data_IF_041491182952
#
_entry.id   IF_041491182952
#
_cell.length_a   1.000
_cell.length_b   1.000
_cell.length_c   1.000
_cell.angle_alpha   90.00
_cell.angle_beta   90.00
_cell.angle_gamma   90.00
#
_symmetry.space_group_name_H-M   'P 1'
#
loop_
_entity.id
_entity.type
_entity.pdbx_description
1 polymer ?
#
# COMPACT_ATOMS: atom_id res chain seq x y z
N UNK A 1 3.01 7.73 -60.43
CA UNK A 1 3.69 8.22 -59.05
C UNK A 1 2.85 8.81 -58.23
N UNK A 2 1.80 7.57 -58.09
CA UNK A 2 0.80 7.96 -56.83
C UNK A 2 0.62 6.62 -56.48
N UNK A 3 1.15 5.96 -55.54
CA UNK A 3 0.88 4.58 -55.23
C UNK A 3 1.84 4.39 -53.89
N UNK A 4 2.52 4.61 -53.35
CA UNK A 4 3.96 4.65 -52.38
C UNK A 4 3.54 5.60 -51.37
N UNK A 5 2.57 6.27 -50.90
CA UNK A 5 2.14 6.64 -49.69
C UNK A 5 1.43 6.96 -49.18
N UNK A 6 0.67 5.47 -49.46
CA UNK A 6 -0.36 4.61 -48.25
C UNK A 6 0.31 4.13 -47.12
N UNK A 7 1.65 3.21 -46.96
CA UNK A 7 1.84 2.93 -45.54
C UNK A 7 2.50 3.54 -45.45
N UNK A 8 2.75 5.15 -45.32
CA UNK A 8 3.69 5.88 -44.17
C UNK A 8 2.94 6.66 -43.53
N UNK A 9 1.63 6.75 -43.74
CA UNK A 9 0.79 7.65 -42.99
C UNK A 9 -0.21 6.65 -41.72
N UNK A 10 -0.02 5.38 -41.57
CA UNK A 10 -0.64 4.36 -40.97
C UNK A 10 0.53 4.58 -39.21
N UNK A 11 1.79 5.19 -39.68
CA UNK A 11 2.91 4.75 -38.72
C UNK A 11 2.92 5.88 -37.94
N UNK A 12 2.19 6.74 -38.24
CA UNK A 12 1.85 8.49 -37.28
C UNK A 12 0.77 8.40 -36.14
N UNK A 13 -0.30 7.20 -36.42
CA UNK A 13 -1.11 7.29 -35.77
C UNK A 13 -1.21 6.37 -34.41
N UNK A 14 0.06 5.47 -34.13
CA UNK A 14 0.51 5.05 -32.87
C UNK A 14 0.68 5.75 -31.82
N UNK A 15 -0.28 6.83 -31.86
CA UNK A 15 -0.56 7.83 -30.44
C UNK A 15 -0.39 6.86 -29.43
N UNK A 16 0.57 7.05 -28.41
CA UNK A 16 0.85 6.32 -27.14
C UNK A 16 -0.48 5.93 -26.89
N UNK A 17 -1.07 4.97 -26.48
CA UNK A 17 -1.97 4.41 -25.56
C UNK A 17 -1.42 4.51 -24.22
N UNK A 18 -1.33 5.99 -23.86
CA UNK A 18 -1.05 6.49 -22.00
C UNK A 18 -2.16 5.77 -21.35
N UNK A 19 -2.72 4.55 -20.78
CA UNK A 19 -3.65 4.30 -19.79
C UNK A 19 -3.89 5.96 -18.82
N UNK A 20 -5.16 6.40 -19.24
CA UNK A 20 -4.72 7.76 -18.29
C UNK A 20 -5.24 7.51 -16.69
N UNK A 21 -3.76 7.19 -16.37
CA UNK A 21 -3.68 6.72 -14.44
C UNK A 21 -3.90 7.57 -13.86
N UNK A 22 -4.96 7.87 -13.39
CA UNK A 22 -5.53 9.16 -12.01
C UNK A 22 -4.77 9.01 -11.09
N UNK A 23 -3.85 8.11 -10.89
CA UNK A 23 -3.75 7.77 -9.54
C UNK A 23 -2.43 7.70 -8.91
N UNK A 24 -1.68 8.80 -9.10
CA UNK A 24 -0.30 9.55 -8.98
C UNK A 24 -0.80 10.23 -7.42
N UNK A 25 0.24 10.02 -6.51
CA UNK A 25 0.34 10.42 -5.11
C UNK A 25 0.96 10.11 -4.01
N UNK A 26 0.47 10.30 -2.77
CA UNK A 26 1.16 9.41 -1.69
C UNK A 26 -0.16 9.06 -1.13
N UNK A 27 0.03 8.03 -0.20
CA UNK A 27 -1.08 7.53 0.39
C UNK A 27 -0.17 7.58 2.05
N UNK A 28 -0.76 7.83 3.08
CA UNK A 28 -0.64 7.52 4.59
C UNK A 28 -1.30 6.95 5.47
N UNK A 29 -0.60 5.66 5.62
CA UNK A 29 -0.84 4.56 7.30
C UNK A 29 -0.82 5.32 8.24
N UNK A 30 -1.00 5.09 9.19
CA UNK A 30 -2.63 4.72 9.68
C UNK A 30 -3.40 6.28 9.03
N UNK A 31 -4.65 6.21 8.12
CA UNK A 31 -5.41 7.11 7.23
C UNK A 31 -5.69 8.12 7.86
N UNK A 32 -5.12 9.56 7.41
CA UNK A 32 -5.20 11.10 8.13
C UNK A 32 -6.68 10.68 8.77
N UNK A 33 -6.59 11.41 9.71
CA UNK A 33 -8.08 11.49 10.78
C UNK A 33 -8.34 10.56 11.74
N UNK A 34 -7.29 9.25 11.46
CA UNK A 34 -7.33 8.60 12.37
C UNK A 34 -7.04 8.15 14.19
N UNK A 35 -7.92 7.78 14.77
CA UNK A 35 -6.86 7.64 16.29
C UNK A 35 -5.96 6.65 16.33
N UNK A 36 -4.83 7.48 17.20
CA UNK A 36 -3.46 6.57 16.94
C UNK A 36 -3.25 6.30 18.11
N UNK A 37 -2.10 5.25 19.04
CA UNK A 37 -1.85 4.92 19.95
C UNK A 37 -0.53 6.47 19.60
N UNK A 38 0.08 6.41 21.07
CA UNK A 38 1.09 7.77 21.25
C UNK A 38 2.38 7.39 20.92
N UNK A 39 2.79 5.98 20.51
CA UNK A 39 4.06 5.01 20.18
C UNK A 39 4.04 4.55 18.73
N UNK A 40 2.74 5.30 17.80
CA UNK A 40 2.65 4.68 16.36
C UNK A 40 3.92 4.96 15.54
N UNK A 41 3.86 4.36 14.34
CA UNK A 41 4.83 4.42 12.85
C UNK A 41 3.68 4.67 12.10
N UNK A 42 4.17 5.16 10.90
CA UNK A 42 3.50 5.67 9.94
C UNK A 42 4.03 4.50 9.07
N UNK A 43 3.57 4.28 7.58
CA UNK A 43 3.42 4.32 6.46
C UNK A 43 3.01 5.39 5.78
N UNK A 44 4.55 5.91 4.49
CA UNK A 44 4.43 6.90 3.63
C UNK A 44 4.75 6.06 1.91
N UNK A 45 3.44 5.51 1.54
CA UNK A 45 3.23 5.05 0.06
C UNK A 45 3.47 6.01 -0.61
N UNK A 46 4.46 5.94 -1.92
CA UNK A 46 4.44 6.70 -3.03
C UNK A 46 3.51 5.37 -4.17
N UNK A 47 2.64 6.47 -4.79
CA UNK A 47 2.08 5.22 -6.03
C UNK A 47 2.19 6.00 -7.12
N UNK A 48 2.85 5.20 -8.22
CA UNK A 48 3.01 5.38 -9.56
C UNK A 48 4.16 6.91 -9.68
N UNK A 49 3.71 7.80 -10.01
CA UNK A 49 5.16 8.71 -10.61
C UNK A 49 5.77 9.20 -8.87
N UNK A 50 4.84 9.11 -8.04
CA UNK A 50 5.31 9.48 -6.60
C UNK A 50 6.63 8.33 -5.71
N UNK A 51 6.70 7.55 -6.61
CA UNK A 51 7.55 6.27 -6.09
C UNK A 51 8.57 6.78 -5.33
N UNK A 52 9.84 7.28 -6.80
CA UNK A 52 10.62 7.55 -6.71
C UNK A 52 11.27 8.78 -5.67
N UNK A 53 10.23 9.69 -5.29
CA UNK A 53 10.21 10.81 -4.36
C UNK A 53 10.02 10.11 -3.20
N UNK A 54 9.00 9.34 -2.66
CA UNK A 54 9.01 8.63 -1.64
C UNK A 54 10.57 7.62 -1.06
N UNK A 55 11.09 6.72 -2.04
CA UNK A 55 12.56 6.29 -2.00
C UNK A 55 12.97 7.53 -1.55
N UNK A 56 13.70 8.34 -2.28
CA UNK A 56 14.33 9.40 -1.96
C UNK A 56 14.55 9.45 -0.25
N UNK A 57 13.34 10.06 -0.07
CA UNK A 57 13.04 10.36 2.04
C UNK A 57 14.18 9.32 2.91
N UNK A 58 14.59 7.69 2.76
CA UNK A 58 15.27 7.07 3.09
C UNK A 58 16.45 7.56 4.01
N UNK A 59 16.73 7.80 5.22
CA UNK A 59 17.55 8.26 5.92
C UNK A 59 17.25 9.83 6.35
N UNK A 60 16.56 10.69 5.49
CA UNK A 60 15.70 11.84 5.83
C UNK A 60 15.22 11.82 7.08
N UNK A 61 14.69 13.13 8.03
CA UNK A 61 13.87 13.27 8.74
C UNK A 61 12.74 14.27 8.50
N UNK A 62 11.92 13.78 8.96
CA UNK A 62 10.34 14.73 8.87
C UNK A 62 10.15 14.75 10.33
N UNK A 63 8.71 15.86 10.20
CA UNK A 63 8.47 16.14 11.77
C UNK A 63 7.04 15.90 11.70
N UNK A 64 6.48 15.98 13.04
CA UNK A 64 4.76 15.53 13.04
C UNK A 64 5.00 16.66 14.18
N UNK A 65 4.05 17.63 13.79
CA UNK A 65 4.09 18.83 14.79
C UNK A 65 2.71 18.74 15.47
N UNK A 66 2.48 19.28 16.66
CA UNK A 66 1.48 19.83 17.75
C UNK A 66 1.46 21.32 17.95
N UNK A 67 0.41 21.70 18.40
CA UNK A 67 0.55 23.50 19.29
C UNK A 67 1.44 23.55 20.29
N UNK A 68 2.12 22.81 20.78
CA UNK A 68 3.52 22.80 22.07
C UNK A 68 3.99 21.67 22.06
N UNK A 69 4.37 20.72 20.66
CA UNK A 69 5.29 19.89 20.99
C UNK A 69 5.50 19.44 19.73
N UNK A 70 6.69 19.09 19.22
CA UNK A 70 7.30 18.76 17.76
C UNK A 70 8.04 17.00 18.21
N UNK A 71 8.00 16.87 16.97
CA UNK A 71 8.41 15.48 17.24
C UNK A 71 9.13 14.83 16.07
N UNK A 72 10.51 14.46 15.73
CA UNK A 72 11.24 14.39 14.75
C UNK A 72 10.78 12.82 14.27
N UNK A 73 10.77 12.46 13.04
CA UNK A 73 10.27 11.53 12.37
C UNK A 73 11.54 10.79 10.90
N UNK A 74 11.87 9.50 11.86
CA UNK A 74 12.85 9.09 10.67
C UNK A 74 12.12 8.12 9.21
N UNK A 75 12.41 8.22 8.42
CA UNK A 75 12.34 8.06 7.06
C UNK A 75 12.78 7.04 7.03
N UNK A 76 12.80 5.29 7.43
CA UNK A 76 13.47 4.14 7.20
C UNK A 76 12.78 3.66 6.12
N UNK A 77 14.00 2.77 5.04
CA UNK A 77 13.06 1.47 4.42
C UNK A 77 12.36 0.77 4.75
N UNK A 78 11.21 0.85 3.82
CA UNK A 78 10.02 -0.06 3.69
C UNK A 78 10.43 -1.26 2.72
N UNK A 79 9.23 -1.06 2.13
CA UNK A 79 9.02 -2.01 0.58
C UNK A 79 8.78 -1.72 -0.87
N UNK A 80 8.95 -2.31 -1.82
CA UNK A 80 9.27 -2.06 -2.71
C UNK A 80 8.17 -3.00 -3.59
N UNK A 81 7.23 -2.42 -4.46
CA UNK A 81 6.16 -3.51 -5.51
C UNK A 81 7.07 -3.46 -6.35
N UNK A 82 6.59 -4.76 -7.61
CA UNK A 82 6.81 -4.28 -9.12
C UNK A 82 5.96 -3.67 -9.63
N UNK A 83 4.74 -3.54 -9.28
CA UNK A 83 3.88 -2.63 -9.93
C UNK A 83 3.62 -1.13 -9.26
N UNK A 84 4.84 -0.57 -9.72
CA UNK A 84 4.93 1.16 -9.45
C UNK A 84 4.53 1.41 -7.88
N UNK A 85 4.70 0.96 -7.02
CA UNK A 85 4.48 1.25 -5.68
C UNK A 85 5.65 1.29 -4.13
N UNK A 86 6.05 1.84 -3.50
CA UNK A 86 6.89 1.98 -2.91
C UNK A 86 6.57 2.17 -1.38
N UNK A 87 6.80 2.00 -0.28
CA UNK A 87 6.50 2.37 0.64
C UNK A 87 7.91 2.38 1.64
N UNK A 88 7.86 3.39 2.44
CA UNK A 88 8.62 3.81 3.53
C UNK A 88 8.26 3.76 5.47
N UNK A 89 8.61 3.48 5.62
CA UNK A 89 8.35 3.49 7.24
C UNK A 89 8.59 4.60 7.99
N UNK A 90 8.00 5.56 8.42
CA UNK A 90 8.54 6.38 9.23
C UNK A 90 8.23 6.38 10.54
N UNK A 91 9.13 6.52 11.44
CA UNK A 91 9.39 5.81 12.76
C UNK A 91 9.61 7.21 13.61
N UNK A 92 8.80 7.25 14.57
CA UNK A 92 8.55 8.16 15.22
C UNK A 92 9.89 8.38 16.40
N UNK A 93 11.06 8.97 16.28
CA UNK A 93 11.91 9.17 17.05
C UNK A 93 11.62 9.57 18.84
N UNK A 94 10.81 9.70 19.28
CA UNK A 94 10.45 9.79 21.07
C UNK A 94 8.44 9.08 20.90
N UNK A 95 8.55 9.96 22.35
CA UNK A 95 6.88 9.75 22.38
C UNK A 95 6.00 10.83 22.00
N UNK A 96 4.86 10.57 21.15
CA UNK A 96 3.56 11.01 21.20
C UNK A 96 3.14 11.68 22.55
N UNK A 97 2.82 13.21 22.59
CA UNK A 97 1.66 13.11 24.05
C UNK A 97 0.01 12.61 23.74
N UNK A 98 -0.36 12.45 24.62
CA UNK A 98 -1.53 11.93 24.48
C UNK A 98 -2.77 12.80 24.24
N UNK A 99 -4.16 13.02 23.70
CA UNK A 99 -4.95 13.74 23.42
C UNK A 99 -4.75 14.87 22.73
N UNK A 100 -3.95 14.73 21.88
CA UNK A 100 -3.19 15.80 20.90
C UNK A 100 -2.99 15.55 19.48
N UNK A 101 -3.49 16.57 18.72
CA UNK A 101 -3.30 16.60 17.60
C UNK A 101 -2.08 16.66 16.98
N UNK A 102 -1.49 15.88 15.65
CA UNK A 102 -0.17 15.91 15.06
C UNK A 102 -0.50 16.05 13.42
N UNK A 103 -0.26 16.87 12.92
CA UNK A 103 0.40 17.22 11.84
C UNK A 103 1.59 16.73 10.86
N UNK A 104 1.53 15.97 10.03
CA UNK A 104 3.01 15.51 9.37
C UNK A 104 3.34 16.86 8.49
N UNK A 105 4.48 17.33 8.66
CA UNK A 105 4.93 18.40 8.11
C UNK A 105 5.65 17.58 6.59
N UNK A 106 4.65 16.99 5.99
CA UNK A 106 5.42 16.26 4.36
C UNK A 106 5.54 17.29 3.27
N UNK A 107 4.56 18.63 3.42
CA UNK A 107 5.23 19.41 2.43
C UNK A 107 6.39 19.91 2.51
N UNK A 108 7.19 19.96 3.23
CA UNK A 108 8.73 20.13 3.78
C UNK A 108 9.61 19.03 2.99
N UNK A 109 9.11 18.03 2.69
CA UNK A 109 9.79 17.23 1.39
C UNK A 109 9.49 16.74 0.53
N UNK A 110 8.60 16.63 -0.03
CA UNK A 110 7.41 16.17 -1.11
C UNK A 110 6.65 17.42 -1.26
N UNK A 111 7.10 18.71 -1.51
CA UNK A 111 6.10 19.60 -2.05
C UNK A 111 5.18 19.32 -3.47
N UNK A 112 3.50 20.32 -3.30
CA UNK A 112 3.15 19.54 -4.14
C UNK A 112 2.39 18.20 -4.64
N UNK A 113 2.92 17.02 -3.81
CA UNK A 113 2.74 16.08 -4.03
C UNK A 113 0.54 15.41 -3.49
N UNK A 114 0.19 15.34 -4.46
CA UNK A 114 -1.19 14.45 -4.29
C UNK A 114 -1.25 13.93 -2.82
N UNK A 115 -2.42 14.10 -1.88
CA UNK A 115 -2.81 12.64 -1.08
C UNK A 115 -4.08 12.05 -1.36
N UNK A 116 -3.57 10.90 -1.56
CA UNK A 116 -4.96 10.40 -2.26
C UNK A 116 -5.66 9.70 -1.38
N UNK A 117 -5.24 9.37 -0.13
CA UNK A 117 -6.39 9.07 1.17
C UNK A 117 -6.34 10.28 1.95
N UNK A 118 -6.21 11.46 2.14
CA UNK A 118 -6.22 12.96 2.81
C UNK A 118 -7.91 13.53 2.76
N UNK A 119 -7.88 14.50 3.36
CA UNK A 119 -8.88 15.66 3.06
C UNK A 119 -8.52 16.63 2.19
N UNK A 120 -8.69 16.72 1.07
CA UNK A 120 -8.14 17.92 0.49
C UNK A 120 -6.85 18.36 0.35
N UNK A 121 -6.77 19.93 0.34
CA UNK A 121 -5.05 20.15 0.31
C UNK A 121 -4.37 20.62 1.74
N UNK A 122 -5.36 19.93 2.87
CA UNK A 122 -4.83 20.30 4.59
C UNK A 122 -3.33 18.62 4.20
N UNK A 123 -3.20 19.37 5.15
CA UNK A 123 -1.53 18.72 5.76
C UNK A 123 -2.12 17.25 6.66
N UNK A 124 -2.05 16.26 6.18
CA UNK A 124 -2.29 15.16 7.05
C UNK A 124 -2.22 14.44 8.62
N UNK A 125 -3.28 14.69 9.26
CA UNK A 125 -2.97 14.99 10.67
C UNK A 125 -4.29 13.78 11.48
N UNK A 126 -3.64 13.52 12.56
CA UNK A 126 -3.84 12.45 13.34
C UNK A 126 -4.28 12.88 14.88
N UNK A 127 -5.17 12.58 15.72
CA UNK A 127 -5.25 12.40 17.07
C UNK A 127 -4.39 11.67 18.05
N UNK A 128 -4.03 11.75 18.91
CA UNK A 128 -3.24 10.89 19.69
C UNK A 128 -4.48 10.24 20.84
N UNK A 129 -4.24 8.86 21.23
CA UNK A 129 -4.86 8.60 22.14
C UNK A 129 -4.86 8.71 23.70
N UNK A 130 -5.14 8.44 24.24
CA UNK A 130 -4.87 8.33 25.86
C UNK A 130 -3.37 7.17 26.20
N UNK A 131 -2.95 6.70 25.51
CA UNK A 131 -1.48 5.73 25.70
C UNK A 131 -0.60 5.53 24.52
N UNK A 132 -0.15 4.46 24.88
CA UNK A 132 0.81 3.65 24.66
C UNK A 132 0.17 2.49 24.49
N UNK A 133 0.11 1.78 22.92
CA UNK A 133 -0.39 0.77 22.73
C UNK A 133 1.04 -0.21 23.25
N UNK A 134 0.60 -1.39 23.72
CA UNK A 134 1.71 -2.30 24.40
C UNK A 134 0.99 -3.94 24.08
N UNK A 135 -0.13 -3.88 23.30
CA UNK A 135 -0.72 -5.54 23.09
C UNK A 135 -0.29 -5.69 21.48
N UNK A 136 -0.13 -6.63 21.40
CA UNK A 136 0.43 -7.17 20.13
C UNK A 136 -1.00 -7.83 19.50
N UNK A 137 -1.27 -7.92 18.03
CA UNK A 137 -2.70 -7.95 17.34
C UNK A 137 -2.72 -9.80 17.73
N UNK A 138 -3.66 -10.30 18.15
CA UNK A 138 -4.05 -11.58 18.23
C UNK A 138 -4.51 -12.36 16.86
N UNK A 139 -4.57 -13.48 16.61
CA UNK A 139 -5.38 -14.40 15.46
C UNK A 139 -5.96 -15.07 16.08
N UNK A 140 -7.52 -14.56 16.07
CA UNK A 140 -8.48 -15.65 16.63
C UNK A 140 -8.98 -16.66 15.65
N UNK A 141 -8.89 -17.06 14.49
CA UNK A 141 -8.82 -17.39 13.33
C UNK A 141 -7.80 -17.25 12.31
N UNK A 142 -7.51 -18.11 11.54
CA UNK A 142 -5.99 -18.28 10.63
C UNK A 142 -6.85 -17.40 9.16
N UNK A 143 -6.10 -16.01 8.70
CA UNK A 143 -6.16 -15.82 7.38
C UNK A 143 -6.66 -17.09 6.57
N UNK A 144 -7.81 -16.69 5.60
CA UNK A 144 -8.39 -17.83 4.01
C UNK A 144 -8.95 -16.65 3.37
N UNK A 145 -8.51 -16.69 1.92
CA UNK A 145 -9.20 -16.50 1.09
C UNK A 145 -10.66 -16.24 0.89
N UNK A 146 -11.04 -15.43 0.94
CA UNK A 146 -12.63 -15.27 0.62
C UNK A 146 -13.08 -15.06 -0.97
N UNK A 147 -12.65 -14.05 -1.36
CA UNK A 147 -12.90 -13.59 -2.89
C UNK A 147 -12.41 -13.28 -3.66
N UNK A 148 -12.25 -14.24 -5.11
CA UNK A 148 -11.41 -13.60 -6.53
C UNK A 148 -12.11 -12.44 -6.75
N UNK A 149 -11.25 -10.97 -7.20
CA UNK A 149 -12.11 -9.60 -8.36
C UNK A 149 -10.89 -9.86 -9.59
N UNK A 150 -11.49 -10.13 -10.53
CA UNK A 150 -10.97 -9.80 -11.88
C UNK A 150 -11.72 -8.98 -12.57
N UNK A 151 -11.65 -7.66 -12.86
CA UNK A 151 -12.19 -6.93 -13.82
C UNK A 151 -11.57 -6.54 -14.93
N UNK A 152 -12.10 -6.20 -16.06
CA UNK A 152 -11.19 -5.72 -17.41
C UNK A 152 -11.93 -4.44 -17.73
N UNK A 153 -11.16 -3.55 -17.78
CA UNK A 153 -11.04 -2.17 -18.64
C UNK A 153 -10.53 -1.96 -19.88
N UNK A 154 -10.68 -0.43 -21.05
CA UNK A 154 -10.26 -0.25 -21.48
C UNK A 154 -8.27 0.36 -21.24
N UNK A 155 -8.71 0.61 -19.57
CA UNK A 155 -7.10 1.41 -18.92
C UNK A 155 -6.47 0.39 -18.75
N UNK A 156 -7.11 -1.20 -18.67
CA UNK A 156 -6.16 -2.44 -18.33
C UNK A 156 -6.73 -3.31 -17.05
N UNK A 157 -6.09 -4.38 -16.92
CA UNK A 157 -6.92 -5.41 -15.74
C UNK A 157 -6.77 -5.33 -14.29
N UNK A 158 -7.82 -4.85 -13.77
CA UNK A 158 -7.46 -5.09 -12.08
C UNK A 158 -7.76 -6.52 -11.62
N UNK A 159 -6.58 -6.95 -10.70
CA UNK A 159 -7.29 -8.75 -9.99
C UNK A 159 -6.82 -8.32 -8.63
N UNK A 160 -7.55 -8.56 -8.20
CA UNK A 160 -7.26 -9.14 -6.09
C UNK A 160 -7.89 -10.17 -5.30
N UNK A 161 -7.06 -10.71 -4.50
CA UNK A 161 -7.36 -11.23 -3.97
C UNK A 161 -7.86 -10.99 -2.67
N UNK A 162 -8.99 -11.50 -1.90
CA UNK A 162 -9.65 -10.83 -0.81
C UNK A 162 -9.37 -11.96 0.26
N UNK A 163 -8.32 -11.70 1.38
CA UNK A 163 -8.18 -12.14 2.47
C UNK A 163 -9.54 -11.43 3.43
N UNK A 164 -10.00 -12.62 4.05
CA UNK A 164 -10.64 -12.38 5.11
C UNK A 164 -10.08 -12.97 6.56
N UNK A 165 -10.02 -11.97 7.36
CA UNK A 165 -9.45 -12.20 8.40
C UNK A 165 -10.19 -11.90 9.51
N UNK A 166 -9.46 -12.93 11.08
CA UNK A 166 -10.14 -12.69 12.54
C UNK A 166 -8.89 -11.93 13.18
N UNK A 167 -8.55 -10.95 12.97
CA UNK A 167 -7.46 -10.64 13.51
C UNK A 167 -8.06 -9.16 15.07
N UNK A 168 -7.76 -10.09 15.67
CA UNK A 168 -8.32 -8.96 17.20
C UNK A 168 -7.12 -7.72 17.27
N UNK A 169 -7.34 -6.50 17.01
CA UNK A 169 -6.29 -5.47 16.82
C UNK A 169 -7.55 -4.21 17.57
N UNK A 170 -6.90 -3.12 18.17
CA UNK A 170 -7.82 -2.38 18.97
C UNK A 170 -6.98 -0.71 17.51
N UNK A 171 -6.06 -0.86 17.36
CA UNK A 171 -5.52 0.04 16.22
C UNK A 171 -5.32 -0.21 15.47
N UNK A 172 -4.60 0.47 13.52
CA UNK A 172 -4.40 0.14 12.61
C UNK A 172 -3.52 -0.95 12.85
N UNK A 173 -4.02 -1.89 11.51
CA UNK A 173 -3.02 -3.15 11.59
C UNK A 173 -2.90 -3.42 10.04
N UNK A 174 -1.95 -3.97 9.70
CA UNK A 174 -1.36 -3.88 8.10
C UNK A 174 -0.73 -5.74 8.10
N UNK A 175 -0.50 -6.16 7.07
CA UNK A 175 0.12 -7.22 6.99
C UNK A 175 1.44 -6.94 5.75
N UNK A 176 2.21 -7.75 6.39
CA UNK A 176 3.43 -8.04 5.10
C UNK A 176 2.96 -9.22 4.20
N UNK A 177 2.99 -9.12 3.03
CA UNK A 177 2.85 -10.80 2.20
C UNK A 177 3.87 -10.84 1.40
N UNK A 178 4.50 -11.99 1.69
CA UNK A 178 5.63 -12.64 1.18
C UNK A 178 4.76 -13.41 -0.08
N UNK A 179 4.35 -13.57 -1.54
CA UNK A 179 3.82 -14.32 -2.59
C UNK A 179 4.58 -15.05 -3.27
N UNK A 180 4.19 -16.32 -3.02
CA UNK A 180 5.32 -17.26 -3.79
C UNK A 180 4.44 -17.80 -4.70
N UNK A 181 4.60 -18.01 -5.89
CA UNK A 181 4.17 -18.91 -7.37
C UNK A 181 4.52 -20.24 -6.86
N UNK A 182 3.47 -21.41 -6.89
CA UNK A 182 3.65 -23.19 -6.50
C UNK A 182 4.12 -23.85 -7.84
N UNK A 183 4.42 -23.00 -8.90
CA UNK A 183 5.35 -23.36 -9.99
C UNK A 183 6.21 -22.40 -10.71
N UNK A 184 7.28 -22.87 -11.42
CA UNK A 184 8.52 -21.94 -12.16
C UNK A 184 7.81 -20.82 -12.72
N UNK A 185 8.38 -20.01 -13.13
CA UNK A 185 7.49 -18.32 -13.46
C UNK A 185 7.84 -17.20 -12.88
N UNK A 186 6.98 -16.71 -12.31
CA UNK A 186 7.16 -15.19 -11.40
C UNK A 186 8.15 -15.46 -10.79
N UNK A 187 8.66 -14.28 -10.11
CA UNK A 187 9.28 -13.99 -8.87
C UNK A 187 8.70 -14.20 -7.95
N UNK A 188 9.25 -14.50 -6.93
CA UNK A 188 8.87 -14.20 -5.25
C UNK A 188 8.51 -12.43 -5.64
N UNK A 189 7.30 -12.11 -4.60
CA UNK A 189 7.32 -10.62 -4.13
C UNK A 189 6.76 -10.54 -3.00
N UNK A 190 7.47 -9.22 -2.49
CA UNK A 190 7.11 -9.19 -0.76
C UNK A 190 6.27 -7.25 -0.45
N UNK A 191 5.08 -7.33 -0.05
CA UNK A 191 4.82 -6.08 0.00
C UNK A 191 3.81 -5.62 1.07
N UNK A 192 3.62 -4.73 1.88
CA UNK A 192 2.94 -4.33 2.63
C UNK A 192 1.69 -3.73 2.25
N UNK A 193 0.65 -4.80 2.95
CA UNK A 193 -0.77 -4.24 2.59
C UNK A 193 -1.69 -3.75 4.17
N UNK A 194 -2.47 -2.38 3.89
CA UNK A 194 -3.45 -2.22 4.95
C UNK A 194 -4.43 -3.66 5.38
N UNK A 195 -5.01 -3.16 6.58
CA UNK A 195 -6.25 -3.96 7.05
C UNK A 195 -7.12 -3.26 7.28
N UNK A 196 -8.14 -3.63 6.45
CA UNK A 196 -9.35 -2.15 6.26
C UNK A 196 -10.66 -3.53 6.96
N UNK A 197 -11.56 -3.33 8.34
CA UNK A 197 -12.54 -3.70 8.24
C UNK A 197 -12.33 -5.31 8.36
N UNK A 198 -11.09 -5.71 9.34
CA UNK A 198 -10.67 -7.37 9.06
C UNK A 198 -10.67 -8.02 7.53
N UNK A 199 -10.29 -7.26 6.46
CA UNK A 199 -10.10 -7.59 5.19
C UNK A 199 -8.59 -7.40 4.81
N UNK A 200 -7.91 -7.90 3.80
CA UNK A 200 -6.66 -7.15 3.26
C UNK A 200 -7.08 -7.62 1.74
N UNK A 201 -6.43 -7.18 0.95
CA UNK A 201 -6.39 -7.23 -0.78
C UNK A 201 -5.25 -7.46 -1.22
N UNK A 202 -4.83 -8.55 -2.02
CA UNK A 202 -3.38 -8.79 -2.17
C UNK A 202 -3.69 -8.69 -4.13
N UNK A 203 -2.99 -8.20 -4.95
CA UNK A 203 -3.32 -7.59 -6.39
C UNK A 203 -3.00 -6.45 -6.93
N UNK A 204 -3.72 -6.04 -7.67
CA UNK A 204 -3.26 -4.58 -8.30
C UNK A 204 -4.69 -4.83 -9.10
N UNK A 205 -4.44 -2.94 -9.51
CA UNK A 205 -5.47 -2.26 -10.25
C UNK A 205 -4.75 -2.76 -11.99
N UNK A 206 -5.34 -1.43 -12.88
CA UNK A 206 -5.10 -1.40 -14.31
C UNK A 206 -3.63 -0.40 -13.98
N UNK A 207 -3.46 0.28 -13.40
CA UNK A 207 -2.23 0.96 -13.64
C UNK A 207 -1.36 0.82 -12.40
N UNK A 208 -1.33 0.35 -11.26
CA UNK A 208 -0.83 0.02 -10.27
C UNK A 208 -0.69 -0.86 -9.40
N UNK A 209 -0.03 -1.82 -8.32
CA UNK A 209 -0.74 -2.71 -7.75
C UNK A 209 1.03 -2.83 -6.50
N UNK A 210 0.04 -3.97 -5.46
CA UNK A 210 0.93 -4.52 -4.84
C UNK A 210 1.68 -5.45 -4.77
N UNK A 211 1.10 -6.65 -6.10
CA UNK A 211 1.25 -8.17 -6.50
C UNK A 211 0.83 -8.28 -7.79
N UNK A 212 1.45 -8.27 -8.33
CA UNK A 212 1.23 -9.13 -9.90
C UNK A 212 0.80 -10.77 -10.01
N UNK A 213 -0.24 -10.86 -10.16
CA UNK A 213 -0.58 -12.61 -10.31
C UNK A 213 -1.16 -12.80 -11.85
N UNK A 214 0.05 -14.02 -12.31
CA UNK A 214 -0.95 -14.51 -13.74
C UNK A 214 -2.57 -15.35 -13.62
N UNK A 215 -3.23 -15.68 -14.53
CA UNK A 215 -4.37 -15.56 -14.75
C UNK A 215 -4.40 -16.99 -14.45
N UNK A 216 -5.32 -17.34 -13.16
CA UNK A 216 -5.40 -19.19 -12.82
C UNK A 216 -3.99 -19.82 -11.97
N UNK A 217 -3.52 -19.27 -12.11
CA UNK A 217 -1.94 -19.26 -11.43
C UNK A 217 -2.30 -19.87 -9.68
N UNK A 218 -1.59 -20.67 -9.05
CA UNK A 218 -1.45 -20.83 -7.40
C UNK A 218 -0.20 -20.48 -7.41
N UNK A 219 -0.49 -19.53 -5.81
CA UNK A 219 0.08 -18.88 -5.33
C UNK A 219 0.17 -19.45 -3.85
N UNK A 220 1.16 -18.99 -3.39
CA UNK A 220 1.27 -19.61 -1.48
C UNK A 220 1.80 -17.91 -0.91
N UNK A 221 0.52 -17.38 0.28
CA UNK A 221 1.12 -15.83 1.17
C UNK A 221 1.39 -16.09 2.02
N UNK A 222 2.92 -16.18 2.38
CA UNK A 222 2.75 -15.93 4.02
C UNK A 222 2.97 -15.01 4.04
N UNK A 223 2.05 -14.65 5.73
CA UNK A 223 1.58 -13.31 6.13
C UNK A 223 2.07 -12.89 7.49
N UNK A 224 2.68 -12.14 7.38
CA UNK A 224 3.10 -11.26 9.20
C UNK A 224 2.47 -10.26 9.19
N UNK A 225 1.57 -10.55 10.45
CA UNK A 225 0.49 -9.06 10.89
C UNK A 225 1.44 -8.17 11.73
N UNK A 226 0.90 -6.84 11.48
CA UNK A 226 1.57 -5.95 12.56
C UNK A 226 0.61 -4.64 13.07
N UNK A 227 1.02 -3.96 14.10
CA UNK A 227 -0.03 -2.69 14.49
C UNK A 227 0.64 -1.57 14.08
N UNK A 228 0.57 -0.41 14.36
CA UNK A 228 0.57 0.99 14.09
C UNK A 228 1.95 1.25 14.75
N UNK A 229 1.32 0.01 16.32
CA UNK A 229 2.37 0.49 17.54
C UNK A 229 4.00 -0.32 17.44
N UNK A 230 4.08 -1.13 16.41
CA UNK A 230 5.30 -1.69 15.83
C UNK A 230 4.91 -3.51 16.11
N UNK A 231 4.17 -3.94 17.21
CA UNK A 231 4.32 -5.01 17.68
C UNK A 231 3.98 -6.27 16.43
N UNK A 232 3.95 -7.58 16.19
CA UNK A 232 3.79 -8.42 15.20
C UNK A 232 2.58 -9.43 16.23
N UNK A 233 1.53 -10.06 15.13
CA UNK A 233 1.26 -10.90 15.61
C UNK A 233 1.81 -12.23 15.71
N UNK A 234 1.27 -13.44 16.43
CA UNK A 234 1.92 -14.31 16.34
C UNK A 234 1.64 -14.75 14.93
N UNK A 235 2.76 -15.88 14.31
CA UNK A 235 2.69 -16.45 12.72
C UNK A 235 1.74 -17.30 12.63
N UNK A 236 1.57 -17.57 11.44
CA UNK A 236 0.11 -18.42 10.73
C UNK A 236 0.98 -19.27 9.79
N UNK A 237 0.16 -20.37 9.83
CA UNK A 237 0.33 -21.34 8.08
C UNK A 237 0.54 -20.07 7.37
N UNK A 238 1.20 -20.93 6.52
CA UNK A 238 0.85 -19.97 4.66
C UNK A 238 -0.68 -20.12 4.47
N UNK A 239 -1.15 -19.42 3.43
CA UNK A 239 -2.63 -19.43 2.99
C UNK A 239 -1.97 -19.79 1.27
N UNK A 240 -2.69 -21.08 0.80
CA UNK A 240 -2.72 -21.61 -0.53
C UNK A 240 -3.99 -20.78 -1.23
N UNK A 241 -3.77 -19.78 -2.70
CA UNK A 241 -4.88 -19.74 -2.89
C UNK A 241 -4.71 -19.54 -5.02
N UNK A 242 -5.49 -19.71 -5.30
CA UNK A 242 -5.65 -19.40 -6.94
C UNK A 242 -5.66 -18.21 -7.94
N UNK A 243 -4.98 -17.23 -8.13
CA UNK A 243 -5.38 -16.14 -8.72
C UNK A 243 -6.63 -16.23 -9.31
N UNK A 244 -7.63 -14.81 -9.94
CA UNK A 244 -8.75 -15.03 -10.56
C UNK A 244 -8.38 -15.37 -11.98
N UNK A 245 -9.25 -16.40 -12.66
CA UNK A 245 -9.02 -16.12 -13.67
C UNK A 245 -10.39 -15.87 -14.43
N UNK A 246 -9.92 -15.82 -16.11
CA UNK A 246 -10.88 -15.49 -16.13
C UNK A 246 -11.28 -16.70 -17.23
N UNK A 247 -12.53 -17.23 -16.57
CA UNK A 247 -13.37 -18.54 -17.87
C UNK A 247 -14.09 -17.85 -18.65
N UNK A 248 -13.93 -17.29 -19.34
CA UNK A 248 -15.23 -16.90 -20.81
C UNK A 248 -14.05 -17.70 -21.87
N UNK A 249 -13.22 -17.87 -21.72
CA UNK A 249 -13.07 -19.11 -22.82
C UNK A 249 -13.65 -20.50 -23.09
N UNK A 250 -14.08 -20.90 -24.26
CA UNK A 250 -14.33 -22.02 -24.59
C UNK A 250 -13.12 -22.94 -24.81
#
# INVERSE_FOLDING_TARGET
MLRLLVPLFVLLFARAASAQCLGDGVQLFPTPGAIIPINSRFLLEGVGTARESVVSLVGKKLRLVSDSHEVEVKAQRGWESSLGRATIVLKVSGKLEPDKRYSLRIDEVLPNVALLNGKGAALPEWYTGKGADTQAPRWQKRPAVSEGILRRTPQGTTRFVRLNLSLREESPAYLVVKLEPRRPGPSVQQYVVPVVNNTAFIGHEACSGTFAMEDGRSYRARIEAFDAAGHNAPAVPPVDFEAPADYSAP
#
